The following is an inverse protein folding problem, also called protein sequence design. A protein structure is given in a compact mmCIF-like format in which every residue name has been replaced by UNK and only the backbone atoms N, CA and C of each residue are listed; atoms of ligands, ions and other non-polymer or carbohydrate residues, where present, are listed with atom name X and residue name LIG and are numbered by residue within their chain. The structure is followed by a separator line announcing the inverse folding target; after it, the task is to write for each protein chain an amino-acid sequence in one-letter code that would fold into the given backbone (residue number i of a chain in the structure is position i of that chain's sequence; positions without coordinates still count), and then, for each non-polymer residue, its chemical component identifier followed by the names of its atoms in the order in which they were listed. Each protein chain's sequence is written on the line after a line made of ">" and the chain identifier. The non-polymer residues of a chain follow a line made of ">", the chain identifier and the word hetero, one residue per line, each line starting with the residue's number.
data_IF_980133200490
#
_entry.id   IF_980133200490
#
_cell.length_a   1.000
_cell.length_b   1.000
_cell.length_c   1.000
_cell.angle_alpha   90.00
_cell.angle_beta   90.00
_cell.angle_gamma   90.00
#
_symmetry.space_group_name_H-M   'P 1'
#
loop_
_entity.id
_entity.type
_entity.pdbx_description
1 polymer ?
#
# COMPACT_ATOMS: atom_id res chain seq x y z
N UNK A 1 -23.46 21.77 -21.56
CA UNK A 1 -22.40 21.24 -21.13
C UNK A 1 -22.89 20.64 -20.07
N UNK A 2 -22.36 19.48 -20.46
CA UNK A 2 -23.02 18.10 -19.51
C UNK A 2 -21.91 18.12 -18.76
N UNK A 3 -22.11 18.50 -17.41
CA UNK A 3 -21.62 18.48 -15.59
C UNK A 3 -21.68 17.04 -15.66
N UNK A 4 -21.05 16.07 -16.25
CA UNK A 4 -21.11 14.65 -16.20
C UNK A 4 -19.74 14.16 -15.24
N UNK A 5 -20.45 13.88 -13.92
CA UNK A 5 -19.04 12.87 -13.07
C UNK A 5 -18.33 11.98 -13.72
N UNK A 6 -17.02 12.07 -13.93
CA UNK A 6 -16.21 10.78 -14.19
C UNK A 6 -16.29 10.18 -13.99
N UNK A 7 -16.68 8.53 -13.99
CA UNK A 7 -17.43 7.57 -13.69
C UNK A 7 -15.58 6.70 -13.06
N UNK A 8 -14.79 6.92 -13.76
CA UNK A 8 -13.40 6.74 -13.36
C UNK A 8 -12.78 6.94 -11.90
N UNK A 9 -13.42 8.40 -11.94
CA UNK A 9 -12.78 9.14 -10.58
C UNK A 9 -13.66 9.01 -9.14
N UNK A 10 -15.23 8.94 -9.60
CA UNK A 10 -16.82 8.51 -9.01
C UNK A 10 -16.12 6.99 -8.43
N UNK A 11 -15.90 6.22 -9.25
CA UNK A 11 -16.70 4.50 -9.15
C UNK A 11 -15.13 3.93 -9.03
N UNK A 12 -14.50 3.96 -9.91
CA UNK A 12 -13.18 3.13 -10.07
C UNK A 12 -12.49 3.43 -9.35
N UNK A 13 -11.38 4.79 -8.91
CA UNK A 13 -10.89 5.09 -8.15
C UNK A 13 -10.84 4.26 -6.67
N UNK A 14 -12.29 4.36 -5.86
CA UNK A 14 -12.80 4.24 -4.76
C UNK A 14 -12.56 2.87 -4.75
N UNK A 15 -13.35 1.91 -5.91
CA UNK A 15 -12.85 0.18 -5.75
C UNK A 15 -11.77 0.02 -5.63
N UNK A 16 -11.18 0.76 -6.32
CA UNK A 16 -9.52 0.03 -6.45
C UNK A 16 -8.99 0.24 -4.67
N UNK A 17 -9.23 1.63 -4.08
CA UNK A 17 -9.00 2.12 -2.82
C UNK A 17 -9.68 0.96 -1.57
N UNK A 18 -10.82 0.70 -1.99
CA UNK A 18 -11.35 -0.39 -1.38
C UNK A 18 -10.48 -1.85 -1.35
N UNK A 19 -10.17 -2.31 -2.25
CA UNK A 19 -9.30 -3.74 -2.54
C UNK A 19 -8.27 -3.42 -2.00
N UNK A 20 -7.68 -2.23 -1.74
CA UNK A 20 -6.21 -1.95 -1.37
C UNK A 20 -6.48 -1.90 -0.26
N UNK A 21 -7.10 -1.43 0.41
CA UNK A 21 -7.20 -1.42 1.99
C UNK A 21 -7.85 -2.79 2.58
N UNK A 22 -8.40 -3.93 1.71
CA UNK A 22 -8.57 -5.27 2.30
C UNK A 22 -7.43 -6.23 2.44
N UNK A 23 -6.90 -5.85 1.14
CA UNK A 23 -5.55 -6.39 1.10
C UNK A 23 -4.37 -6.03 2.11
N UNK A 24 -4.56 -4.97 2.22
CA UNK A 24 -3.79 -4.74 3.89
C UNK A 24 -4.00 -5.19 4.78
N UNK A 25 -5.64 -5.55 5.38
CA UNK A 25 -6.11 -6.10 6.39
C UNK A 25 -5.70 -7.86 5.93
N UNK A 26 -5.17 -8.25 5.28
CA UNK A 26 -4.89 -9.81 5.35
C UNK A 26 -3.30 -8.98 5.62
N UNK A 27 -2.11 -8.51 5.54
CA UNK A 27 -1.01 -8.49 5.95
C UNK A 27 -1.11 -7.98 7.93
N UNK A 28 -1.96 -7.30 8.61
CA UNK A 28 -1.88 -7.24 9.31
C UNK A 28 -2.67 -7.80 10.66
N UNK A 29 -2.82 -8.66 10.51
CA UNK A 29 -4.01 -10.07 11.27
C UNK A 29 -3.67 -9.95 12.73
N UNK A 30 -2.44 -9.53 13.13
CA UNK A 30 -2.39 -9.23 14.64
C UNK A 30 -1.83 -8.09 14.91
N UNK A 31 -1.06 -7.55 16.29
CA UNK A 31 -0.57 -6.27 16.84
C UNK A 31 0.87 -6.54 16.84
N UNK A 32 1.34 -7.92 16.55
CA UNK A 32 3.02 -8.44 16.63
C UNK A 32 3.22 -8.68 14.51
N UNK A 33 2.40 -8.89 13.94
CA UNK A 33 2.50 -8.85 12.57
C UNK A 33 3.14 -7.82 11.74
N UNK A 34 4.34 -8.09 11.44
CA UNK A 34 5.52 -7.40 10.62
C UNK A 34 5.13 -7.99 9.13
N UNK A 35 5.30 -6.96 8.36
CA UNK A 35 5.77 -7.13 6.76
C UNK A 35 6.04 -6.26 6.11
N UNK A 36 5.90 -6.66 4.43
CA UNK A 36 6.00 -5.83 3.68
C UNK A 36 4.61 -5.82 2.48
N UNK A 37 4.09 -4.72 2.21
CA UNK A 37 3.19 -4.07 1.00
C UNK A 37 3.88 -3.65 -0.23
N UNK A 38 4.24 -5.07 -1.26
CA UNK A 38 5.07 -4.09 -2.48
C UNK A 38 2.97 -3.91 -3.54
N UNK A 39 3.56 -2.51 -4.21
CA UNK A 39 2.80 -2.19 -4.72
C UNK A 39 3.18 -1.77 -6.01
N UNK A 40 3.18 -2.40 -7.47
CA UNK A 40 3.96 -2.04 -8.49
C UNK A 40 3.17 -1.90 -9.40
N UNK A 41 3.12 -0.73 -9.14
CA UNK A 41 1.97 0.42 -10.14
C UNK A 41 2.30 1.73 -9.97
N UNK A 42 3.39 2.25 -11.33
CA UNK A 42 3.65 3.50 -11.47
C UNK A 42 2.69 4.57 -11.19
N UNK A 43 1.13 4.68 -11.18
CA UNK A 43 0.24 5.45 -11.54
C UNK A 43 0.41 5.77 -10.20
N UNK A 44 0.37 5.28 -9.16
CA UNK A 44 0.02 5.70 -7.72
C UNK A 44 1.07 7.07 -7.60
N UNK A 45 1.98 7.36 -8.46
CA UNK A 45 2.96 8.25 -8.48
C UNK A 45 3.07 9.39 -9.37
N UNK A 46 2.43 8.69 -10.59
CA UNK A 46 2.41 9.34 -11.64
C UNK A 46 1.43 10.40 -12.45
N UNK A 47 -0.15 9.67 -11.75
CA UNK A 47 -1.20 10.13 -11.38
C UNK A 47 -1.67 10.75 -10.50
N UNK A 48 -2.89 11.76 -10.53
CA UNK A 48 -3.26 12.45 -9.34
C UNK A 48 -3.98 12.19 -8.45
N UNK A 49 -4.47 11.07 -8.63
CA UNK A 49 -5.23 10.49 -7.79
C UNK A 49 -4.74 9.11 -7.27
N UNK A 50 -3.31 9.09 -7.19
CA UNK A 50 -2.30 8.22 -6.60
C UNK A 50 -1.95 8.33 -5.32
N UNK A 51 -2.45 9.92 -4.80
CA UNK A 51 -2.40 10.30 -3.56
C UNK A 51 -3.39 10.11 -2.87
N UNK A 52 -4.90 9.85 -3.26
CA UNK A 52 -5.95 9.11 -2.55
C UNK A 52 -5.61 7.73 -1.94
N UNK A 53 -5.15 7.04 -3.08
CA UNK A 53 -4.22 5.83 -2.63
C UNK A 53 -3.37 5.34 -1.01
N UNK A 54 -2.32 6.54 -1.74
CA UNK A 54 -1.08 6.43 -0.21
C UNK A 54 -1.70 7.07 1.00
N UNK A 55 -2.76 7.82 0.78
CA UNK A 55 -3.37 8.21 2.23
C UNK A 55 -4.20 7.84 2.46
N UNK A 56 -4.71 6.36 1.77
CA UNK A 56 -5.93 4.97 2.08
C UNK A 56 -5.27 4.01 3.00
N UNK A 57 -3.96 4.44 2.58
CA UNK A 57 -2.85 3.24 3.06
C UNK A 57 -2.69 3.59 5.12
N UNK A 58 -2.67 2.35 6.15
CA UNK A 58 -1.86 2.78 7.18
C UNK A 58 -0.98 4.07 7.16
N UNK A 59 -0.45 4.35 8.57
CA UNK A 59 0.76 4.95 8.40
C UNK A 59 1.82 4.31 8.39
N UNK A 60 2.52 3.82 7.31
CA UNK A 60 3.49 3.49 7.65
C UNK A 60 4.73 3.54 6.20
N UNK A 61 6.12 3.75 6.90
CA UNK A 61 7.33 3.93 5.81
C UNK A 61 6.81 3.51 4.10
N UNK A 62 6.99 4.44 3.42
CA UNK A 62 7.48 4.65 1.91
C UNK A 62 8.57 4.51 1.62
N UNK A 63 8.99 3.32 1.21
CA UNK A 63 9.88 2.89 -0.23
C UNK A 63 9.96 2.67 -1.69
N UNK A 64 11.02 2.89 -2.22
CA UNK A 64 10.95 2.57 -3.96
C UNK A 64 12.58 1.95 -3.82
N UNK A 65 13.19 1.17 -2.95
CA UNK A 65 14.64 1.10 -2.83
C UNK A 65 13.91 -0.83 -2.10
N UNK A 66 14.81 -1.35 -3.22
CA UNK A 66 14.59 -2.88 -2.37
C UNK A 66 15.80 -3.00 -1.97
N UNK A 67 16.31 -2.28 -1.26
CA UNK A 67 18.04 -2.16 -0.25
C UNK A 67 16.66 -2.22 1.29
N UNK A 68 15.84 -1.50 1.17
CA UNK A 68 15.01 -0.95 2.52
C UNK A 68 14.07 -2.29 2.73
N UNK A 69 13.64 -2.90 1.49
CA UNK A 69 12.68 -4.31 1.89
C UNK A 69 13.46 -5.03 2.59
N UNK A 70 15.28 -5.45 2.08
CA UNK A 70 16.31 -6.21 2.62
C UNK A 70 16.60 -6.03 3.53
N UNK A 71 16.87 -4.83 4.03
CA UNK A 71 17.11 -4.72 5.56
C UNK A 71 16.04 -5.07 6.49
N UNK A 72 14.88 -4.42 6.18
CA UNK A 72 13.67 -4.75 7.62
C UNK A 72 13.24 -6.22 7.25
N UNK A 73 13.46 -7.42 6.34
CA UNK A 73 13.68 -8.37 6.49
C UNK A 73 14.69 -9.47 7.91
N UNK A 74 16.35 -8.47 7.26
CA UNK A 74 17.72 -8.45 8.24
C UNK A 74 17.66 -8.53 9.53
N UNK A 75 16.76 -7.10 9.71
CA UNK A 75 16.48 -7.06 11.11
C UNK A 75 15.37 -8.11 11.62
N UNK A 76 14.50 -8.53 10.76
CA UNK A 76 13.21 -9.50 11.81
C UNK A 76 14.15 -11.04 12.12
N UNK A 77 15.11 -11.30 11.20
CA UNK A 77 15.90 -12.74 11.75
C UNK A 77 16.23 -12.29 12.57
N UNK A 78 17.18 -11.23 13.02
CA UNK A 78 17.72 -10.68 14.53
C UNK A 78 17.17 -10.95 15.89
N UNK A 79 16.24 -10.67 15.46
CA UNK A 79 14.65 -10.18 16.29
C UNK A 79 14.05 -11.66 17.16
N UNK A 80 14.22 -12.70 16.06
CA UNK A 80 13.15 -13.92 16.33
C UNK A 80 13.95 -14.72 16.53
N UNK A 81 15.92 -14.92 16.18
CA UNK A 81 17.13 -15.72 16.49
C UNK A 81 16.29 -16.99 15.24
N UNK A 82 17.62 -17.69 14.70
CA UNK A 82 17.45 -18.97 14.57
C UNK A 82 16.30 -20.22 14.56
N UNK A 83 14.90 -20.16 14.53
CA UNK A 83 14.25 -20.96 14.65
C UNK A 83 14.89 -22.86 14.03
#
# INVERSE_FOLDING_TARGET
>A
RALGSNPFFDFQVPRAILSLRQGVGRLMRSTGDRGVMAVLDVRLFTKGYGRRFLQSLPPSPLCRELERVQTFFAEEEKQHGPG
#
